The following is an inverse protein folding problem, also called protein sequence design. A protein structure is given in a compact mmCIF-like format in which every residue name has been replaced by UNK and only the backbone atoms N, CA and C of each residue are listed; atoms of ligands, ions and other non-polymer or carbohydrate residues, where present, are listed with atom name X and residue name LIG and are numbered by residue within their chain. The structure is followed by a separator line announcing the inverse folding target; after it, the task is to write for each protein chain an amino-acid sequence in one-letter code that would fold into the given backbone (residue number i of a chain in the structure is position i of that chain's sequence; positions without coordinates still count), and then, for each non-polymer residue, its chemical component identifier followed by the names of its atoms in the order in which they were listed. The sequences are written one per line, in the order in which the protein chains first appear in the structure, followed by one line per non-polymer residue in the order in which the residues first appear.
data_IF_227406393660
#
_entry.id   IF_227406393660
#
_cell.length_a   1.000
_cell.length_b   1.000
_cell.length_c   1.000
_cell.angle_alpha   90.00
_cell.angle_beta   90.00
_cell.angle_gamma   90.00
#
_symmetry.space_group_name_H-M   'P 1'
#
loop_
_entity.id
_entity.type
_entity.pdbx_description
1 polymer ?
#
# COMPACT_ATOMS: atom_id res chain seq x y z
N UNK A 1 35.70 1.99 -33.72
CA UNK A 1 34.68 1.30 -33.71
C UNK A 1 33.75 1.00 -35.02
N UNK A 2 33.60 0.02 -35.89
CA UNK A 2 32.58 0.20 -36.73
C UNK A 2 31.55 0.14 -35.90
N UNK A 3 29.93 0.48 -36.09
CA UNK A 3 29.24 0.21 -35.53
C UNK A 3 28.07 0.03 -36.86
N UNK A 4 26.92 -1.26 -36.86
CA UNK A 4 26.02 -0.89 -37.86
C UNK A 4 24.68 -0.96 -36.97
N UNK A 5 23.98 -0.72 -37.86
CA UNK A 5 22.17 -0.39 -37.25
C UNK A 5 21.44 -1.68 -37.51
N UNK A 6 20.76 -2.42 -36.79
CA UNK A 6 19.95 -3.61 -37.13
C UNK A 6 18.46 -3.44 -36.54
N UNK A 7 17.53 -3.77 -37.04
CA UNK A 7 16.38 -3.37 -36.80
C UNK A 7 16.04 -4.48 -35.62
N UNK A 8 15.06 -4.45 -34.85
CA UNK A 8 14.98 -5.16 -33.67
C UNK A 8 13.51 -4.70 -33.13
N UNK A 9 12.88 -5.97 -32.99
CA UNK A 9 11.19 -5.72 -32.60
C UNK A 9 10.93 -6.25 -31.82
N UNK A 10 10.44 -5.84 -30.57
CA UNK A 10 9.74 -5.97 -29.28
C UNK A 10 8.82 -7.35 -29.58
N UNK A 11 9.39 -8.32 -28.62
CA UNK A 11 8.54 -10.03 -28.60
C UNK A 11 7.16 -9.60 -27.75
N UNK A 12 7.38 -8.78 -26.79
CA UNK A 12 6.39 -8.24 -25.95
C UNK A 12 5.21 -7.82 -26.27
N UNK A 13 5.52 -6.24 -27.02
CA UNK A 13 4.72 -5.46 -27.65
C UNK A 13 4.24 -5.06 -29.55
N UNK A 14 5.46 -6.13 -29.84
CA UNK A 14 5.62 -5.49 -31.58
C UNK A 14 6.17 -4.27 -31.47
N UNK A 15 6.90 -3.59 -31.46
CA UNK A 15 7.26 -2.20 -31.84
C UNK A 15 8.54 -2.22 -32.06
N UNK A 16 9.44 -2.05 -32.82
CA UNK A 16 10.25 -1.76 -33.99
C UNK A 16 11.13 -0.69 -33.76
N UNK A 17 12.58 -0.85 -33.36
CA UNK A 17 13.88 0.39 -33.57
C UNK A 17 14.83 -0.42 -34.20
N UNK A 18 15.58 0.72 -34.56
CA UNK A 18 16.82 0.58 -34.66
C UNK A 18 17.96 0.86 -33.97
N UNK A 19 18.80 -0.46 -33.27
CA UNK A 19 19.91 -0.22 -32.59
C UNK A 19 21.53 -0.19 -32.95
N UNK A 20 22.08 0.64 -32.65
CA UNK A 20 23.54 0.61 -33.20
C UNK A 20 23.92 -0.73 -32.09
N UNK A 21 24.98 -1.69 -33.36
CA UNK A 21 25.86 -2.89 -32.59
C UNK A 21 27.29 -2.76 -32.99
N UNK A 22 28.23 -3.12 -32.69
CA UNK A 22 29.54 -3.27 -32.40
C UNK A 22 29.95 -4.25 -33.47
N UNK A 23 30.64 -4.20 -35.20
CA UNK A 23 30.55 -4.88 -35.66
C UNK A 23 31.60 -6.22 -35.72
N UNK A 24 32.46 -5.85 -35.11
CA UNK A 24 33.94 -6.43 -34.37
C UNK A 24 32.79 -7.22 -33.10
N UNK A 25 32.36 -6.86 -32.45
CA UNK A 25 31.65 -8.02 -31.39
C UNK A 25 30.86 -8.87 -32.19
N UNK A 26 29.64 -8.66 -32.96
CA UNK A 26 29.30 -9.49 -33.90
C UNK A 26 29.97 -10.89 -34.77
N UNK A 27 30.82 -10.41 -35.39
CA UNK A 27 31.72 -11.03 -36.22
C UNK A 27 32.60 -11.65 -35.58
N UNK A 28 32.99 -11.64 -34.77
CA UNK A 28 34.10 -12.72 -33.90
C UNK A 28 33.81 -13.64 -33.23
N UNK A 29 32.46 -13.71 -33.62
CA UNK A 29 31.63 -15.25 -32.24
C UNK A 29 32.03 -16.45 -33.86
N UNK A 30 32.67 -17.71 -33.55
CA UNK A 30 32.83 -18.40 -34.73
C UNK A 30 31.76 -18.92 -35.27
N UNK A 31 31.01 -19.10 -34.64
CA UNK A 31 30.09 -20.02 -34.33
C UNK A 31 28.00 -19.33 -33.69
N UNK A 32 27.40 -19.75 -34.02
CA UNK A 32 26.08 -19.07 -33.67
C UNK A 32 25.43 -17.37 -33.87
N UNK A 33 24.90 -16.52 -32.84
CA UNK A 33 24.12 -15.68 -33.06
C UNK A 33 24.69 -15.14 -31.55
N UNK A 34 25.05 -13.93 -31.74
CA UNK A 34 25.44 -13.05 -30.39
C UNK A 34 24.38 -12.97 -30.32
N UNK A 35 23.99 -12.63 -28.60
CA UNK A 35 22.86 -12.02 -27.51
C UNK A 35 23.59 -10.87 -27.31
N UNK A 36 22.69 -9.98 -28.35
CA UNK A 36 22.34 -8.22 -27.58
C UNK A 36 21.59 -8.18 -26.30
N UNK A 37 22.06 -7.33 -25.42
CA UNK A 37 21.07 -6.85 -24.54
C UNK A 37 20.39 -5.60 -24.74
N UNK A 38 18.97 -5.13 -24.75
CA UNK A 38 18.08 -4.21 -25.28
C UNK A 38 17.60 -3.83 -24.00
N UNK A 39 17.67 -2.51 -23.42
CA UNK A 39 17.29 -2.10 -22.37
C UNK A 39 15.98 -1.24 -22.29
N UNK A 40 15.08 -1.33 -21.43
CA UNK A 40 13.62 -0.50 -21.21
C UNK A 40 13.90 0.84 -21.74
N UNK A 41 13.29 1.85 -22.67
CA UNK A 41 13.33 2.87 -23.19
C UNK A 41 14.03 2.88 -24.30
N UNK A 42 15.04 1.93 -24.93
CA UNK A 42 15.50 1.87 -25.88
C UNK A 42 14.92 1.68 -27.49
N UNK A 43 13.33 0.59 -27.06
CA UNK A 43 12.47 1.11 -28.18
C UNK A 43 10.90 0.98 -27.75
N UNK A 44 11.00 0.38 -26.33
CA UNK A 44 10.02 0.15 -25.63
C UNK A 44 10.67 0.54 -24.59
N UNK A 45 9.17 0.23 -23.06
CA UNK A 45 9.45 -0.45 -21.42
C UNK A 45 9.39 -1.64 -21.53
N UNK A 46 9.84 -2.54 -22.31
CA UNK A 46 10.71 -4.04 -22.10
C UNK A 46 11.64 -3.96 -22.49
N UNK A 47 12.37 -4.51 -21.73
CA UNK A 47 13.55 -5.67 -21.69
C UNK A 47 14.10 -7.03 -21.91
N UNK A 48 14.59 -6.63 -23.26
CA UNK A 48 14.83 -8.76 -23.73
C UNK A 48 16.38 -8.42 -23.94
N UNK A 49 16.64 -9.76 -24.19
CA UNK A 49 17.72 -10.29 -25.40
C UNK A 49 17.21 -10.56 -26.80
N UNK A 50 18.15 -9.78 -27.94
CA UNK A 50 18.11 -10.49 -29.45
C UNK A 50 18.88 -11.04 -29.54
N UNK A 51 19.30 -12.09 -30.44
CA UNK A 51 20.35 -13.35 -31.11
C UNK A 51 20.16 -12.79 -32.03
N UNK A 52 21.76 -11.86 -32.59
CA UNK A 52 22.12 -11.54 -34.00
C UNK A 52 23.03 -12.39 -34.44
N UNK A 53 22.57 -12.71 -35.70
CA UNK A 53 23.45 -13.25 -36.38
C UNK A 53 24.85 -12.63 -37.12
N UNK A 54 25.71 -13.15 -37.48
CA UNK A 54 26.91 -12.67 -38.56
C UNK A 54 26.10 -11.80 -39.67
N UNK A 55 25.28 -11.58 -40.28
CA UNK A 55 24.59 -10.97 -41.23
C UNK A 55 23.57 -9.72 -40.70
N UNK A 56 24.12 -9.69 -39.40
CA UNK A 56 23.18 -8.80 -38.43
C UNK A 56 21.89 -9.04 -38.48
N UNK A 57 21.43 -10.01 -39.25
CA UNK A 57 19.92 -10.47 -38.71
C UNK A 57 19.28 -10.82 -37.19
N UNK A 58 18.63 -10.36 -36.80
CA UNK A 58 18.09 -10.42 -35.54
C UNK A 58 17.13 -12.04 -35.61
N UNK A 59 17.38 -13.44 -34.80
CA UNK A 59 17.12 -14.99 -35.26
C UNK A 59 15.98 -15.10 -34.28
N UNK A 60 16.31 -14.58 -33.07
CA UNK A 60 15.37 -14.93 -32.25
C UNK A 60 15.29 -14.10 -30.69
N UNK A 61 14.34 -13.62 -29.59
CA UNK A 61 14.28 -13.42 -28.83
C UNK A 61 14.23 -13.79 -27.76
N UNK A 62 14.99 -13.49 -26.44
CA UNK A 62 14.86 -13.85 -25.05
C UNK A 62 14.03 -12.76 -24.66
N UNK A 63 12.53 -13.09 -24.27
CA UNK A 63 12.31 -11.85 -22.99
C UNK A 63 13.26 -12.24 -21.63
N UNK A 64 13.60 -11.16 -21.29
CA UNK A 64 13.95 -11.45 -19.81
C UNK A 64 12.52 -11.42 -18.96
N UNK A 65 12.37 -13.03 -18.75
CA UNK A 65 11.04 -13.44 -17.77
C UNK A 65 11.28 -13.19 -16.25
N UNK A 66 10.71 -12.06 -16.16
CA UNK A 66 10.39 -11.29 -14.41
C UNK A 66 11.59 -11.49 -13.51
N UNK A 67 12.59 -12.81 -13.81
CA UNK A 67 13.48 -13.33 -12.70
C UNK A 67 14.53 -12.27 -12.62
N UNK A 68 14.64 -10.75 -13.36
CA UNK A 68 15.82 -9.75 -12.94
C UNK A 68 14.60 -8.43 -12.25
N UNK A 69 13.08 -8.62 -11.99
CA UNK A 69 12.66 -7.43 -11.57
C UNK A 69 12.74 -7.88 -9.92
N UNK A 70 12.61 -6.80 -9.48
CA UNK A 70 12.53 -7.06 -7.88
C UNK A 70 10.92 -7.12 -7.90
N UNK A 71 11.27 -8.15 -7.02
CA UNK A 71 10.08 -9.36 -6.48
C UNK A 71 8.67 -8.51 -6.07
N UNK A 72 8.72 -7.23 -5.20
CA UNK A 72 8.19 -5.94 -5.27
C UNK A 72 7.32 -5.48 -6.37
N UNK A 73 8.19 -5.53 -7.67
CA UNK A 73 7.55 -5.24 -9.19
C UNK A 73 6.71 -5.84 -9.32
N UNK A 74 7.15 -7.20 -9.14
CA UNK A 74 6.42 -8.71 -10.15
C UNK A 74 5.07 -8.26 -9.11
N UNK A 75 5.26 -8.61 -8.31
CA UNK A 75 3.53 -8.21 -7.02
C UNK A 75 2.76 -7.02 -7.45
N UNK A 76 3.77 -5.69 -7.47
CA UNK A 76 2.43 -4.65 -8.35
C UNK A 76 2.01 -5.09 -9.58
N UNK A 77 3.13 -5.32 -10.63
CA UNK A 77 2.54 -5.48 -11.72
C UNK A 77 1.40 -6.86 -11.79
N UNK A 78 1.39 -7.62 -11.01
CA UNK A 78 0.41 -8.72 -10.75
C UNK A 78 -0.94 -8.41 -9.97
N UNK A 79 -0.91 -7.30 -9.54
CA UNK A 79 -2.19 -6.48 -8.77
C UNK A 79 -2.52 -5.87 -9.77
N UNK A 80 -1.94 -4.63 -10.48
CA UNK A 80 -2.18 -4.74 -11.52
C UNK A 80 -3.26 -5.36 -12.49
N UNK A 81 -2.30 -6.22 -13.14
CA UNK A 81 -2.87 -6.56 -14.08
C UNK A 81 -4.46 -7.82 -13.84
N UNK A 82 -4.15 -8.21 -12.21
CA UNK A 82 -5.59 -8.87 -11.92
C UNK A 82 -7.12 -7.48 -11.79
N UNK A 83 -6.36 -6.33 -11.46
CA UNK A 83 -7.50 -5.72 -11.58
C UNK A 83 -7.62 -4.85 -12.66
N UNK A 84 -7.18 -5.23 -13.61
CA UNK A 84 -7.15 -4.44 -15.21
C UNK A 84 -8.38 -6.06 -15.74
N UNK A 85 -8.28 -7.16 -15.28
CA UNK A 85 -9.33 -8.11 -15.95
C UNK A 85 -10.39 -8.24 -15.04
N UNK A 86 -10.82 -7.69 -13.58
CA UNK A 86 -11.75 -7.68 -12.90
C UNK A 86 -12.98 -8.25 -12.95
N UNK A 87 -13.20 -7.97 -14.67
CA UNK A 87 -15.04 -7.77 -15.09
C UNK A 87 -14.21 -9.15 -15.50
N UNK A 88 -13.51 -10.48 -16.00
CA UNK A 88 -13.76 -11.37 -16.28
C UNK A 88 -13.90 -12.42 -15.82
N UNK A 89 -13.62 -12.15 -14.11
CA UNK A 89 -14.22 -12.98 -12.69
C UNK A 89 -15.32 -12.22 -12.51
N UNK A 90 -16.11 -13.90 -12.43
CA UNK A 90 -17.34 -13.65 -11.81
C UNK A 90 -17.24 -13.62 -10.27
N UNK A 91 -16.94 -12.18 -10.00
CA UNK A 91 -17.22 -11.92 -8.67
C UNK A 91 -18.68 -11.97 -7.76
N UNK A 92 -19.10 -12.83 -7.02
CA UNK A 92 -20.21 -12.89 -6.59
C UNK A 92 -20.23 -13.78 -5.26
N UNK A 93 -21.04 -13.45 -4.31
CA UNK A 93 -20.79 -14.39 -2.90
C UNK A 93 -20.96 -15.32 -2.82
N UNK A 94 -21.83 -16.32 -3.46
CA UNK A 94 -21.90 -17.89 -4.13
C UNK A 94 -20.68 -18.06 -4.43
N UNK A 95 -19.87 -17.43 -5.34
CA UNK A 95 -18.54 -17.96 -6.12
C UNK A 95 -17.22 -17.35 -5.03
N UNK A 96 -17.31 -16.76 -4.38
CA UNK A 96 -16.34 -16.42 -3.03
C UNK A 96 -16.67 -17.52 -1.86
N UNK A 97 -17.89 -17.81 -1.54
CA UNK A 97 -17.92 -19.17 -0.56
C UNK A 97 -17.56 -20.21 -1.34
N UNK A 98 -17.03 -20.65 -2.40
CA UNK A 98 -16.61 -21.67 -2.79
C UNK A 98 -14.69 -21.50 -2.17
N UNK A 99 -14.21 -20.43 -2.11
CA UNK A 99 -12.81 -20.58 -1.92
C UNK A 99 -12.46 -19.96 -0.95
N UNK A 100 -13.67 -19.65 -0.21
CA UNK A 100 -13.24 -18.90 0.90
C UNK A 100 -14.30 -19.38 2.58
N UNK A 101 -14.28 -19.85 3.56
CA UNK A 101 -15.16 -19.96 4.34
C UNK A 101 -16.35 -18.20 4.69
N UNK A 102 -17.14 -18.58 5.29
CA UNK A 102 -18.28 -17.48 5.73
C UNK A 102 -17.07 -16.65 6.87
N UNK A 103 -16.86 -17.42 8.09
CA UNK A 103 -15.77 -17.16 9.21
C UNK A 103 -14.63 -16.11 8.36
N UNK A 104 -14.16 -16.46 7.40
CA UNK A 104 -12.73 -16.16 7.26
C UNK A 104 -13.20 -14.80 6.47
N UNK A 105 -13.89 -14.96 5.74
CA UNK A 105 -14.32 -13.97 4.85
C UNK A 105 -14.63 -12.46 5.61
N UNK A 106 -15.13 -12.86 7.05
CA UNK A 106 -15.64 -11.81 7.71
C UNK A 106 -14.53 -11.56 8.66
N UNK A 107 -13.55 -12.00 8.76
CA UNK A 107 -12.36 -11.72 9.29
C UNK A 107 -11.40 -10.79 8.28
N UNK A 108 -11.64 -11.23 7.20
CA UNK A 108 -11.07 -10.38 5.75
C UNK A 108 -11.62 -9.21 5.46
N UNK A 109 -13.10 -8.70 5.79
CA UNK A 109 -13.80 -7.63 5.53
C UNK A 109 -13.92 -6.64 6.65
N UNK A 110 -13.91 -7.38 7.75
CA UNK A 110 -13.20 -6.39 8.98
C UNK A 110 -11.98 -5.86 8.55
N UNK A 111 -10.85 -6.78 8.70
CA UNK A 111 -9.54 -6.56 8.66
C UNK A 111 -9.44 -5.14 7.08
N UNK A 112 -10.02 -5.39 6.67
CA UNK A 112 -10.15 -3.75 5.40
C UNK A 112 -11.33 -2.73 6.30
N UNK A 113 -12.05 -3.23 6.91
CA UNK A 113 -12.77 -2.36 7.30
C UNK A 113 -11.96 -1.17 8.70
N UNK A 114 -10.88 -1.99 9.36
CA UNK A 114 -10.25 -1.28 10.16
C UNK A 114 -8.42 -1.11 9.51
N UNK A 115 -8.58 -0.73 8.18
CA UNK A 115 -7.52 -0.16 7.76
C UNK A 115 -6.41 -1.41 8.18
N UNK A 116 -6.14 -2.65 8.52
CA UNK A 116 -5.47 -3.37 9.16
C UNK A 116 -4.32 -3.79 7.46
N UNK A 117 -3.06 -3.34 7.46
CA UNK A 117 -2.36 -3.71 6.36
C UNK A 117 -2.80 -5.02 6.14
N UNK A 118 -2.80 -5.63 4.93
CA UNK A 118 -3.15 -7.09 4.38
C UNK A 118 -1.61 -8.03 3.81
N UNK A 119 -1.86 -9.22 4.44
CA UNK A 119 -0.29 -9.99 4.10
C UNK A 119 -1.06 -10.95 3.33
N UNK A 120 -1.12 -11.56 2.01
CA UNK A 120 -2.41 -12.65 1.32
C UNK A 120 -0.68 -13.62 0.97
N UNK A 121 -1.15 -14.96 1.77
CA UNK A 121 0.24 -16.25 0.99
C UNK A 121 -0.58 -16.88 0.16
N UNK A 122 0.23 -16.76 -0.94
CA UNK A 122 -0.62 -17.24 -2.14
C UNK A 122 0.96 -18.08 -3.42
N UNK A 123 0.81 -19.46 -3.52
CA UNK A 123 1.80 -19.79 -4.41
C UNK A 123 1.22 -19.76 -5.51
N UNK A 124 -0.33 -19.80 -6.33
CA UNK A 124 -0.36 -19.64 -7.63
C UNK A 124 -0.86 -18.48 -7.45
N UNK A 125 -0.32 -17.15 -8.39
CA UNK A 125 -1.03 -15.67 -8.20
C UNK A 125 -1.77 -15.67 -9.36
N UNK A 126 -1.96 -16.47 -10.48
CA UNK A 126 -2.53 -16.78 -11.44
C UNK A 126 -3.85 -17.20 -11.10
N UNK A 127 -3.87 -17.87 -10.14
CA UNK A 127 -5.21 -18.40 -9.19
C UNK A 127 -6.17 -18.09 -9.52
N UNK A 128 -7.23 -18.84 -10.18
CA UNK A 128 -8.61 -18.17 -9.89
C UNK A 128 -9.39 -17.80 -8.93
N UNK A 129 -9.13 -18.62 -7.65
CA UNK A 129 -9.25 -18.04 -6.29
C UNK A 129 -8.87 -17.15 -5.93
N UNK A 130 -7.48 -16.60 -6.57
CA UNK A 130 -6.83 -15.72 -5.69
C UNK A 130 -7.04 -14.30 -6.00
N UNK A 131 -7.49 -14.80 -7.82
CA UNK A 131 -7.87 -13.26 -8.50
C UNK A 131 -9.30 -12.73 -8.00
N UNK A 132 -10.06 -13.63 -7.92
CA UNK A 132 -11.68 -13.87 -7.03
C UNK A 132 -11.64 -12.57 -5.58
N UNK A 133 -10.61 -13.34 -5.36
CA UNK A 133 -10.45 -12.73 -3.55
C UNK A 133 -9.97 -11.56 -3.66
N UNK A 134 -8.95 -11.42 -4.31
CA UNK A 134 -8.49 -10.09 -4.19
C UNK A 134 -8.86 -9.03 -5.01
N UNK A 135 -10.03 -9.45 -5.69
CA UNK A 135 -10.81 -8.48 -6.67
C UNK A 135 -11.64 -8.07 -6.17
N UNK A 136 -12.65 -8.91 -5.07
CA UNK A 136 -13.69 -8.98 -3.81
C UNK A 136 -13.09 -8.39 -3.08
N UNK A 137 -11.70 -7.60 -2.50
CA UNK A 137 -11.49 -7.23 -1.22
C UNK A 137 -11.12 -5.87 -1.94
N UNK A 138 -10.53 -6.04 -3.23
CA UNK A 138 -10.03 -4.64 -3.63
C UNK A 138 -11.36 -3.71 -4.14
N UNK A 139 -12.30 -4.40 -4.95
CA UNK A 139 -13.37 -3.81 -4.97
C UNK A 139 -14.49 -2.87 -3.38
N UNK A 140 -14.33 -3.38 -2.46
CA UNK A 140 -14.75 -3.51 -1.51
C UNK A 140 -14.15 -2.20 -0.94
N UNK A 141 -12.62 -2.10 -0.75
CA UNK A 141 -11.47 -1.88 -0.09
C UNK A 141 -10.74 -1.16 -0.86
N UNK A 142 -10.37 0.05 -1.42
CA UNK A 142 -9.26 0.12 -2.59
C UNK A 142 -8.15 0.08 -1.89
N UNK A 143 -7.57 0.51 -0.77
CA UNK A 143 -6.30 0.64 -0.01
C UNK A 143 -6.11 -1.11 0.25
N UNK A 144 -6.70 -1.71 0.04
CA UNK A 144 -6.11 -3.52 -0.24
C UNK A 144 -5.31 -3.75 -1.37
N UNK A 145 -6.06 -2.86 -2.82
CA UNK A 145 -5.27 -3.17 -3.84
C UNK A 145 -3.95 -2.09 -3.49
N UNK A 146 -3.90 -1.26 -2.79
CA UNK A 146 -2.41 -0.41 -3.23
C UNK A 146 -1.51 -1.31 -1.98
N UNK A 147 -2.17 -1.69 -0.79
CA UNK A 147 -1.14 -1.38 0.69
C UNK A 147 -0.90 -3.40 1.09
N UNK A 148 -1.64 -4.34 0.10
CA UNK A 148 -1.74 -5.52 0.17
C UNK A 148 -0.56 -6.14 -0.23
N UNK A 149 0.70 -6.82 0.87
CA UNK A 149 1.32 -7.45 0.83
C UNK A 149 1.27 -9.43 -0.13
N UNK A 150 1.97 -9.89 -0.89
CA UNK A 150 1.60 -10.74 -2.09
C UNK A 150 2.79 -11.78 -1.45
N UNK A 151 2.73 -12.95 -0.99
CA UNK A 151 4.17 -13.42 -0.64
C UNK A 151 4.10 -15.10 -1.05
N UNK A 152 4.90 -15.38 -1.61
CA UNK A 152 5.38 -17.16 -1.68
C UNK A 152 5.03 -17.55 -0.05
N UNK A 153 4.62 -18.70 0.26
CA UNK A 153 4.76 -19.47 1.60
C UNK A 153 6.46 -19.60 1.64
N UNK A 154 7.56 -19.38 1.12
CA UNK A 154 8.51 -19.84 1.77
C UNK A 154 9.01 -18.36 2.12
N UNK A 155 8.86 -17.42 1.20
CA UNK A 155 8.75 -15.73 1.23
C UNK A 155 7.96 -14.97 2.99
N UNK A 156 7.21 -15.75 2.83
CA UNK A 156 6.67 -15.40 4.45
C UNK A 156 7.57 -16.43 5.58
N UNK A 157 7.68 -17.32 5.19
CA UNK A 157 8.19 -17.52 6.58
C UNK A 157 9.68 -17.38 7.08
N UNK A 158 10.68 -16.68 5.74
CA UNK A 158 11.69 -15.88 6.27
C UNK A 158 11.38 -14.64 6.23
N UNK A 159 10.15 -13.70 6.18
CA UNK A 159 10.00 -12.28 6.74
C UNK A 159 9.27 -12.32 7.79
N UNK A 160 8.96 -13.96 8.82
CA UNK A 160 7.93 -13.76 9.64
C UNK A 160 9.04 -14.54 10.58
N UNK A 161 10.34 -14.57 10.66
CA UNK A 161 11.38 -15.27 11.70
C UNK A 161 11.98 -13.63 11.50
N UNK A 162 12.34 -12.12 10.51
CA UNK A 162 12.79 -11.57 10.54
C UNK A 162 11.86 -10.47 10.98
N UNK A 163 10.68 -10.06 11.55
CA UNK A 163 9.64 -9.66 11.11
C UNK A 163 8.46 -9.73 12.19
N UNK A 164 8.48 -10.59 13.39
CA UNK A 164 7.45 -11.20 13.92
C UNK A 164 6.64 -10.30 14.38
N UNK A 165 7.13 -8.91 15.09
CA UNK A 165 6.65 -7.82 15.83
C UNK A 165 5.70 -7.15 15.21
N UNK A 166 6.20 -6.36 13.77
CA UNK A 166 5.55 -6.18 12.64
C UNK A 166 4.32 -7.19 12.15
N UNK A 167 4.45 -8.22 11.84
CA UNK A 167 3.02 -8.83 11.12
C UNK A 167 1.92 -8.68 12.25
N UNK A 168 2.17 -8.61 13.74
CA UNK A 168 1.08 -8.53 14.46
C UNK A 168 0.05 -7.49 14.08
N UNK A 169 0.54 -6.33 13.23
CA UNK A 169 -0.21 -5.43 12.63
C UNK A 169 -1.28 -6.26 11.77
N UNK A 170 -1.21 -6.98 10.78
CA UNK A 170 -1.45 -7.53 10.09
C UNK A 170 -2.33 -8.38 9.80
N UNK A 171 -3.50 -8.54 8.88
CA UNK A 171 -4.50 -9.47 8.46
C UNK A 171 -4.04 -10.23 7.39
N UNK A 172 -3.51 -11.31 7.82
CA UNK A 172 -2.18 -12.32 7.37
C UNK A 172 -3.24 -13.69 6.82
N UNK A 173 -3.81 -13.84 5.54
CA UNK A 173 -4.52 -14.81 4.81
C UNK A 173 -3.92 -15.91 4.06
N UNK A 174 -4.15 -17.15 4.27
CA UNK A 174 -3.21 -18.45 3.43
C UNK A 174 -4.34 -18.57 2.42
N UNK A 175 -4.09 -18.00 1.34
CA UNK A 175 -5.24 -18.52 0.13
C UNK A 175 -5.16 -20.04 0.02
N UNK A 176 -4.11 -20.48 -0.40
CA UNK A 176 -3.67 -22.17 -0.54
C UNK A 176 -4.59 -22.54 0.46
N UNK A 177 -4.35 -22.56 1.72
CA UNK A 177 -4.51 -23.44 2.65
C UNK A 177 -6.13 -22.67 3.46
N UNK A 178 -6.69 -21.81 2.87
CA UNK A 178 -7.65 -21.39 2.98
C UNK A 178 -7.97 -20.71 4.85
N UNK A 179 -6.58 -20.31 4.92
CA UNK A 179 -6.88 -20.04 6.49
C UNK A 179 -6.28 -18.43 7.34
N UNK A 180 -7.05 -18.23 8.09
CA UNK A 180 -6.59 -17.01 8.79
C UNK A 180 -5.25 -17.50 9.52
N UNK A 181 -4.44 -17.19 9.24
CA UNK A 181 -2.72 -16.84 10.00
C UNK A 181 -2.83 -16.12 10.75
N UNK A 182 -3.15 -14.98 10.87
CA UNK A 182 -3.15 -13.36 11.71
C UNK A 182 -4.15 -12.80 11.72
N UNK A 183 -4.56 -12.16 12.80
CA UNK A 183 -5.39 -11.17 13.14
C UNK A 183 -5.22 -10.04 13.59
N UNK A 184 -4.98 -8.30 13.65
CA UNK A 184 -4.58 -7.28 14.79
C UNK A 184 -5.21 -7.51 15.98
N UNK A 185 -6.66 -8.33 15.69
CA UNK A 185 -7.76 -8.18 16.90
C UNK A 185 -8.09 -9.12 17.47
N UNK A 186 -8.53 -9.09 18.63
CA UNK A 186 -8.63 -9.82 19.54
C UNK A 186 -9.90 -10.89 19.43
N UNK A 187 -10.97 -10.51 18.97
CA UNK A 187 -11.85 -11.75 18.64
C UNK A 187 -12.98 -10.68 18.31
N UNK A 188 -13.42 -10.63 16.81
CA UNK A 188 -14.62 -10.42 17.00
C UNK A 188 -15.85 -11.38 17.16
N UNK A 189 -17.01 -11.07 18.04
CA UNK A 189 -18.41 -11.65 17.55
C UNK A 189 -18.24 -11.46 16.34
N UNK A 190 -18.36 -12.70 15.27
CA UNK A 190 -18.30 -12.00 13.98
C UNK A 190 -20.08 -11.58 13.51
N UNK A 191 -20.80 -11.68 14.63
CA UNK A 191 -22.26 -11.39 14.78
C UNK A 191 -22.81 -10.05 14.41
N UNK A 192 -21.91 -9.18 13.83
CA UNK A 192 -22.08 -7.55 13.70
C UNK A 192 -22.13 -7.86 11.99
N UNK A 193 -21.38 -8.04 11.74
CA UNK A 193 -21.54 -8.86 10.25
C UNK A 193 -22.45 -9.81 9.78
N UNK A 194 -22.84 -10.36 10.84
CA UNK A 194 -23.91 -11.62 9.82
C UNK A 194 -25.08 -10.37 9.11
N UNK A 195 -25.76 -9.46 9.54
CA UNK A 195 -26.43 -8.05 8.85
C UNK A 195 -25.82 -8.16 7.36
N UNK A 196 -24.77 -8.07 7.49
CA UNK A 196 -24.43 -7.92 5.78
C UNK A 196 -24.54 -9.25 5.02
N UNK A 197 -24.01 -10.28 5.73
CA UNK A 197 -24.47 -11.51 4.82
C UNK A 197 -25.73 -11.57 4.67
N UNK A 198 -26.52 -11.23 5.48
CA UNK A 198 -27.92 -11.68 4.85
C UNK A 198 -28.74 -11.17 4.21
N UNK A 199 -28.54 -9.61 4.19
CA UNK A 199 -28.46 -8.74 3.08
C UNK A 199 -27.49 -9.00 1.68
N UNK A 200 -26.45 -9.30 1.70
CA UNK A 200 -26.16 -9.87 0.75
C UNK A 200 -26.46 -11.22 -0.05
N UNK A 201 -27.09 -12.05 0.71
CA UNK A 201 -27.56 -13.19 0.44
C UNK A 201 -28.93 -13.32 -0.48
N UNK A 202 -29.80 -12.11 -0.01
CA UNK A 202 -31.33 -11.95 -0.36
C UNK A 202 -30.70 -10.26 -1.48
N UNK A 203 -29.83 -9.88 -1.70
CA UNK A 203 -29.46 -9.32 -2.74
C UNK A 203 -28.99 -9.91 -4.25
N UNK A 204 -29.25 -9.37 -5.12
CA UNK A 204 -28.94 -9.34 -6.79
C UNK A 204 -27.77 -9.83 -7.03
N UNK A 205 -27.24 -10.94 -7.42
CA UNK A 205 -25.62 -10.63 -7.56
C UNK A 205 -24.65 -9.83 -8.09
N UNK A 206 -25.10 -9.25 -8.97
CA UNK A 206 -24.92 -7.86 -9.83
C UNK A 206 -24.05 -6.86 -8.49
N UNK A 207 -25.34 -6.43 -7.99
CA UNK A 207 -25.77 -5.57 -6.57
C UNK A 207 -24.45 -6.14 -5.41
N UNK A 208 -24.67 -6.97 -5.10
CA UNK A 208 -24.07 -7.88 -3.91
C UNK A 208 -22.69 -6.77 -3.44
N UNK A 209 -21.45 -6.57 -4.49
CA UNK A 209 -20.51 -5.93 -4.00
C UNK A 209 -20.55 -4.08 -3.91
N UNK A 210 -21.80 -3.81 -4.33
CA UNK A 210 -22.16 -2.33 -4.61
C UNK A 210 -22.65 -2.45 -2.31
N UNK A 211 -23.47 -3.21 -2.59
CA UNK A 211 -24.23 -3.22 -0.96
C UNK A 211 -22.97 -3.28 0.06
N UNK A 212 -22.42 -4.10 -0.11
CA UNK A 212 -20.88 -4.38 0.57
C UNK A 212 -20.15 -3.33 0.80
N UNK A 213 -19.89 -2.51 -0.17
CA UNK A 213 -19.33 -1.30 -0.48
C UNK A 213 -19.75 -0.21 0.27
N UNK A 214 -21.21 0.08 0.32
CA UNK A 214 -21.75 1.07 1.23
C UNK A 214 -22.10 0.52 1.97
N UNK A 215 -22.12 -0.27 2.73
CA UNK A 215 -22.07 -0.68 4.22
C UNK A 215 -21.09 -0.54 5.20
N UNK A 216 -19.67 -0.62 4.59
CA UNK A 216 -18.35 -0.38 5.18
C UNK A 216 -18.16 1.31 5.13
N UNK A 217 -18.41 1.38 3.51
CA UNK A 217 -18.42 3.10 3.53
C UNK A 217 -19.34 3.82 5.04
N UNK A 218 -20.54 3.66 4.96
CA UNK A 218 -21.24 4.16 5.77
C UNK A 218 -20.93 3.99 7.61
N UNK A 219 -20.51 2.65 7.90
CA UNK A 219 -19.80 2.30 8.67
C UNK A 219 -18.76 3.02 9.55
N UNK A 220 -17.84 3.35 8.53
CA UNK A 220 -16.76 4.16 8.20
C UNK A 220 -16.95 5.37 8.83
N UNK A 221 -17.88 6.14 7.72
CA UNK A 221 -18.38 7.47 8.42
C UNK A 221 -18.86 7.47 9.81
N UNK A 222 -19.90 6.97 10.04
CA UNK A 222 -20.47 6.96 11.69
C UNK A 222 -19.42 6.50 12.69
N UNK A 223 -18.29 6.12 12.40
CA UNK A 223 -17.17 5.39 13.05
C UNK A 223 -16.10 6.77 13.70
N UNK A 224 -16.19 7.58 12.46
CA UNK A 224 -15.40 9.13 12.80
C UNK A 224 -16.62 9.78 13.22
N UNK A 225 -17.53 9.95 12.80
CA UNK A 225 -18.75 10.77 13.51
C UNK A 225 -18.54 10.29 15.38
N UNK A 226 -18.84 9.14 16.00
CA UNK A 226 -18.65 8.61 17.09
C UNK A 226 -17.06 9.29 18.17
N UNK A 227 -16.14 9.05 17.11
CA UNK A 227 -15.10 9.76 17.79
C UNK A 227 -14.89 10.93 17.95
N UNK A 228 -15.65 12.23 17.35
CA UNK A 228 -15.59 13.26 17.19
C UNK A 228 -16.50 13.54 18.32
N UNK A 229 -17.71 13.14 18.36
CA UNK A 229 -18.49 13.85 19.57
C UNK A 229 -18.53 13.17 21.33
N UNK A 230 -17.17 12.15 20.99
CA UNK A 230 -17.00 12.00 22.33
C UNK A 230 -17.14 11.53 23.27
N UNK A 231 -18.60 10.27 22.60
CA UNK A 231 -19.37 10.08 23.23
C UNK A 231 -19.22 8.65 23.61
N UNK A 232 -19.43 8.23 25.26
CA UNK A 232 -18.63 7.05 25.63
C UNK A 232 -19.79 6.25 26.04
N UNK A 233 -21.46 6.26 25.85
CA UNK A 233 -23.04 5.26 26.16
C UNK A 233 -22.96 5.21 24.93
N UNK A 234 -23.18 3.79 24.99
CA UNK A 234 -24.02 3.27 23.28
C UNK A 234 -25.09 3.79 22.78
N UNK A 235 -26.19 3.61 24.35
CA UNK A 235 -27.15 4.45 23.91
C UNK A 235 -27.41 5.96 23.79
N UNK A 236 -26.79 6.75 24.26
CA UNK A 236 -26.77 7.90 23.57
C UNK A 236 -26.38 8.24 22.05
N UNK A 237 -25.15 7.55 21.59
CA UNK A 237 -24.79 7.23 20.41
C UNK A 237 -26.34 7.16 19.47
N UNK A 238 -26.65 5.93 20.08
CA UNK A 238 -27.79 5.24 19.03
C UNK A 238 -29.01 6.57 19.08
N UNK A 239 -28.91 7.09 19.75
CA UNK A 239 -30.41 8.32 19.68
C UNK A 239 -29.91 9.16 19.39
N UNK A 240 -28.66 9.63 19.37
CA UNK A 240 -28.22 11.06 18.75
C UNK A 240 -27.88 10.40 16.81
N UNK A 241 -27.75 9.49 16.86
CA UNK A 241 -27.31 8.70 15.51
C UNK A 241 -28.82 8.83 14.63
N UNK A 242 -29.61 8.08 15.44
CA UNK A 242 -31.15 8.13 14.68
C UNK A 242 -32.03 9.04 14.67
N UNK A 243 -31.41 9.95 15.24
CA UNK A 243 -32.17 11.11 14.56
C UNK A 243 -31.67 11.67 13.85
N UNK A 244 -30.57 11.75 13.59
CA UNK A 244 -29.43 12.51 12.62
C UNK A 244 -29.85 12.27 11.44
N UNK A 245 -29.47 10.92 11.62
CA UNK A 245 -29.84 9.72 10.08
C UNK A 245 -31.20 9.05 10.02
N UNK A 246 -31.93 9.13 10.21
CA UNK A 246 -33.91 8.29 10.34
C UNK A 246 -33.89 7.25 9.25
N UNK A 247 -33.20 7.49 7.73
CA UNK A 247 -33.06 5.91 6.92
C UNK A 247 -32.07 5.17 6.92
N UNK A 248 -31.27 5.26 8.21
CA UNK A 248 -30.08 4.67 8.48
C UNK A 248 -30.26 4.03 9.93
N UNK A 249 -31.35 4.41 10.85
CA UNK A 249 -31.76 3.66 12.18
C UNK A 249 -30.88 2.40 12.51
N UNK A 250 -31.32 1.62 11.00
CA UNK A 250 -31.15 0.17 11.13
C UNK A 250 -29.40 -0.01 11.68
N UNK A 251 -28.74 0.63 11.11
CA UNK A 251 -27.15 0.72 11.19
C UNK A 251 -26.87 0.89 12.54
N UNK A 252 -27.30 1.35 13.75
CA UNK A 252 -27.31 1.65 14.73
C UNK A 252 -27.46 0.71 15.80
N UNK A 253 -27.30 -0.47 15.52
CA UNK A 253 -27.56 -1.69 16.68
C UNK A 253 -26.20 -1.42 17.75
N UNK A 254 -26.55 -1.81 19.08
CA UNK A 254 -25.74 -1.96 19.55
C UNK A 254 -24.09 -2.76 19.64
N UNK A 255 -24.01 -3.37 18.51
CA UNK A 255 -23.39 -4.31 17.86
C UNK A 255 -22.47 -3.80 17.16
N UNK A 256 -23.51 -2.97 16.25
CA UNK A 256 -22.49 -2.37 15.31
C UNK A 256 -22.00 -0.96 15.67
N UNK A 257 -22.34 -0.42 16.69
CA UNK A 257 -21.80 0.87 17.31
C UNK A 257 -20.25 0.36 18.17
N UNK A 258 -20.29 -0.88 18.83
CA UNK A 258 -19.31 -1.66 19.01
C UNK A 258 -18.26 -1.73 17.89
N UNK A 259 -18.81 -2.42 16.93
CA UNK A 259 -17.64 -2.58 15.59
C UNK A 259 -16.86 -1.00 15.22
N UNK A 260 -17.73 -0.07 15.34
CA UNK A 260 -17.49 1.05 14.96
C UNK A 260 -16.10 1.36 15.80
N UNK A 261 -16.06 1.40 16.77
CA UNK A 261 -15.21 1.67 18.26
C UNK A 261 -14.00 0.95 17.81
N UNK A 262 -14.20 -0.69 18.12
CA UNK A 262 -13.11 -1.58 17.72
C UNK A 262 -12.31 -1.16 16.59
N UNK A 263 -13.22 -0.47 15.33
CA UNK A 263 -12.32 -0.03 14.56
C UNK A 263 -11.04 1.03 14.39
N UNK A 264 -12.06 2.26 15.21
CA UNK A 264 -11.15 3.60 16.01
C UNK A 264 -10.32 3.14 16.62
N UNK A 265 -10.20 2.54 17.66
CA UNK A 265 -9.22 1.75 18.45
C UNK A 265 -7.78 1.15 17.64
N UNK A 266 -8.24 0.54 16.90
CA UNK A 266 -6.92 -0.69 16.01
C UNK A 266 -6.61 0.58 15.09
N UNK A 267 -7.63 1.40 14.37
CA UNK A 267 -6.67 2.53 13.62
C UNK A 267 -5.81 3.37 14.32
N UNK A 268 -6.33 3.73 15.57
CA UNK A 268 -5.06 4.31 16.42
C UNK A 268 -3.61 3.71 16.57
N UNK A 269 -4.07 2.49 17.32
CA UNK A 269 -3.44 1.42 17.41
C UNK A 269 -2.32 1.07 16.32
N UNK A 270 -2.63 0.74 14.89
CA UNK A 270 -1.91 0.46 14.07
C UNK A 270 -1.16 1.79 13.61
N UNK A 271 -1.66 3.05 13.37
CA UNK A 271 -1.08 4.43 13.00
C UNK A 271 -0.37 4.51 13.77
N UNK A 272 0.29 3.88 15.13
CA UNK A 272 1.23 4.61 16.30
C UNK A 272 2.60 3.57 15.53
N UNK A 273 3.25 4.42 15.37
CA UNK A 273 4.26 3.81 14.18
C UNK A 273 5.63 3.02 15.71
N UNK A 274 6.14 1.77 15.25
CA UNK A 274 6.72 1.10 16.41
C UNK A 274 8.14 1.91 16.57
N UNK A 275 8.12 1.94 18.20
CA UNK A 275 9.25 2.70 18.34
C UNK A 275 9.01 4.83 18.62
N UNK A 276 8.17 4.76 17.89
CA UNK A 276 7.78 6.48 17.95
C UNK A 276 6.96 6.72 19.45
N UNK A 277 6.01 6.02 19.83
CA UNK A 277 5.16 6.25 21.04
C UNK A 277 6.76 6.36 22.08
N UNK A 278 7.92 6.01 22.30
CA UNK A 278 8.70 6.11 23.17
C UNK A 278 9.62 7.42 23.07
N UNK A 279 9.60 7.78 21.55
CA UNK A 279 10.23 9.49 21.13
C UNK A 279 9.19 10.50 21.45
N UNK A 280 8.46 10.35 21.03
CA UNK A 280 7.66 11.30 21.40
C UNK A 280 7.00 11.65 22.90
N UNK A 281 6.82 10.33 23.62
CA UNK A 281 6.65 10.79 24.94
C UNK A 281 7.97 11.35 25.91
N UNK A 282 9.14 11.69 24.98
CA UNK A 282 9.98 12.34 25.48
C UNK A 282 10.68 13.46 25.30
N UNK A 283 9.42 13.69 24.27
CA UNK A 283 10.03 14.99 23.52
C UNK A 283 9.02 16.24 24.28
N UNK A 284 10.01 16.94 24.75
CA UNK A 284 9.29 18.14 25.70
C UNK A 284 8.29 19.03 24.86
N UNK A 285 7.01 19.04 24.63
CA UNK A 285 5.92 19.93 23.66
C UNK A 285 6.44 21.08 23.93
N UNK A 286 6.61 21.62 24.86
CA UNK A 286 6.78 23.19 25.47
C UNK A 286 7.95 24.07 24.38
N UNK A 287 8.49 23.62 24.04
CA UNK A 287 10.44 24.04 23.05
C UNK A 287 9.66 24.41 21.68
N UNK A 288 9.42 25.91 21.63
CA UNK A 288 9.40 26.38 20.25
C UNK A 288 10.55 26.70 19.72
N UNK A 289 10.14 26.44 18.22
CA UNK A 289 11.14 26.89 17.34
C UNK A 289 10.31 27.90 16.14
N UNK A 290 11.18 28.93 15.95
CA UNK A 290 10.98 30.03 15.23
C UNK A 290 11.89 29.81 14.29
N UNK A 291 11.54 30.16 12.89
CA UNK A 291 12.61 30.07 11.64
C UNK A 291 13.04 32.12 11.92
N UNK A 292 14.42 31.81 11.44
CA UNK A 292 15.09 33.10 11.22
C UNK A 292 14.78 33.57 9.83
N UNK A 293 14.19 34.45 9.70
CA UNK A 293 13.65 35.22 8.33
C UNK A 293 15.59 35.88 7.81
N UNK A 294 16.02 36.45 8.35
CA UNK A 294 17.51 37.05 8.08
C UNK A 294 18.32 36.06 7.41
N UNK A 295 18.51 35.10 7.34
CA UNK A 295 19.08 33.76 7.32
C UNK A 295 19.25 33.48 5.49
N UNK A 296 20.32 33.96 4.52
CA UNK A 296 20.24 33.30 2.93
C UNK A 296 19.64 32.12 2.42
N UNK A 297 18.05 32.38 2.33
CA UNK A 297 17.66 31.27 1.77
C UNK A 297 17.68 30.42 0.42
N UNK A 298 18.97 30.85 -0.30
CA UNK A 298 19.58 29.97 -1.49
C UNK A 298 20.31 28.53 -0.73
N UNK A 299 20.93 28.72 0.51
CA UNK A 299 22.05 27.60 1.55
C UNK A 299 20.82 26.64 1.48
N UNK A 300 19.38 26.41 2.17
CA UNK A 300 18.42 26.05 2.92
C UNK A 300 17.85 24.93 1.85
N UNK A 301 17.50 24.99 0.35
CA UNK A 301 17.03 24.35 -0.91
C UNK A 301 18.36 23.30 -1.39
N UNK A 302 19.13 23.81 -0.79
CA UNK A 302 20.42 22.43 -1.34
C UNK A 302 20.52 21.54 -0.32
N UNK A 303 19.89 21.48 0.88
CA UNK A 303 19.69 19.93 1.49
C UNK A 303 19.85 19.17 0.81
N UNK A 304 21.31 17.85 0.95
CA UNK A 304 20.85 16.86 0.11
C UNK A 304 19.68 15.53 1.06
N UNK A 305 19.76 16.10 2.00
CA UNK A 305 18.76 15.37 3.10
C UNK A 305 17.08 15.74 2.42
N UNK A 306 16.53 13.94 2.66
CA UNK A 306 15.21 15.17 2.08
C UNK A 306 14.26 15.18 3.60
N UNK A 307 14.81 14.73 4.57
CA UNK A 307 13.90 15.38 6.24
C UNK A 307 14.49 16.45 6.26
N UNK A 308 16.39 16.38 5.86
CA UNK A 308 16.13 18.13 6.86
C UNK A 308 15.69 19.20 5.82
N UNK A 309 15.53 19.00 4.55
CA UNK A 309 14.88 20.19 3.40
C UNK A 309 13.35 19.97 3.76
N UNK A 310 12.46 18.85 4.03
CA UNK A 310 11.42 18.98 4.53
C UNK A 310 11.32 19.46 5.95
N UNK A 311 12.11 19.26 6.65
CA UNK A 311 11.90 19.82 8.41
C UNK A 311 12.27 21.62 8.02
N UNK A 312 13.00 22.46 7.34
CA UNK A 312 13.08 23.73 7.21
C UNK A 312 12.23 24.19 6.33
N UNK A 313 11.59 23.67 5.51
CA UNK A 313 10.40 24.08 4.66
C UNK A 313 9.28 24.28 5.52
N UNK A 314 9.14 23.45 6.17
CA UNK A 314 7.81 23.56 7.39
C UNK A 314 7.93 24.30 8.45
N UNK A 315 9.06 24.35 8.75
CA UNK A 315 9.59 25.67 9.88
C UNK A 315 9.27 26.92 9.34
N UNK A 316 9.69 27.41 8.23
CA UNK A 316 9.66 28.59 7.14
C UNK A 316 8.14 29.03 6.89
N UNK A 317 7.35 27.88 6.57
CA UNK A 317 5.99 27.99 6.10
C UNK A 317 4.90 28.19 7.69
N UNK A 318 5.57 27.79 8.34
CA UNK A 318 4.27 27.88 10.01
C UNK A 318 5.19 29.11 10.55
N UNK A 319 6.28 30.01 10.60
CA UNK A 319 7.22 30.38 11.21
C UNK A 319 7.75 30.18 12.52
N UNK A 320 6.44 29.56 13.68
CA UNK A 320 7.24 28.79 15.06
C UNK A 320 6.04 27.97 14.67
N UNK A 321 6.54 26.93 15.63
CA UNK A 321 5.98 25.47 15.85
C UNK A 321 6.48 24.85 16.83
N UNK A 322 6.02 23.99 17.60
CA UNK A 322 6.37 23.13 18.39
C UNK A 322 7.46 21.61 17.82
N UNK A 323 8.01 21.24 18.12
CA UNK A 323 8.56 19.94 17.93
C UNK A 323 7.57 18.77 17.67
N UNK A 324 6.79 18.63 18.19
CA UNK A 324 5.08 17.59 17.96
C UNK A 324 4.54 18.68 16.66
N UNK A 325 4.00 19.56 16.38
CA UNK A 325 3.09 19.93 15.56
C UNK A 325 4.67 19.67 13.77
N UNK A 326 5.91 20.42 14.52
CA UNK A 326 6.45 19.84 12.80
C UNK A 326 6.59 17.90 12.22
N UNK A 327 6.81 17.47 13.75
CA UNK A 327 6.91 15.95 13.02
C UNK A 327 5.44 15.96 13.09
N UNK A 328 3.85 16.00 13.21
CA UNK A 328 3.05 15.93 12.52
C UNK A 328 3.08 16.24 11.21
N UNK A 329 3.11 17.73 10.51
CA UNK A 329 3.26 18.35 9.11
C UNK A 329 4.48 17.36 8.15
N UNK A 330 5.44 16.86 8.71
CA UNK A 330 6.31 16.40 8.01
C UNK A 330 5.79 14.65 7.84
N UNK A 331 4.77 13.89 8.85
CA UNK A 331 4.40 12.91 8.07
C UNK A 331 2.49 13.31 7.29
N UNK A 332 2.48 14.57 7.63
CA UNK A 332 1.40 14.05 6.18
C UNK A 332 2.26 14.78 4.96
N UNK A 333 3.04 15.32 4.75
CA UNK A 333 3.83 15.39 3.61
C UNK A 333 4.32 13.82 3.39
N UNK A 334 5.01 12.98 3.85
CA UNK A 334 5.82 11.68 3.87
C UNK A 334 4.38 10.59 3.50
N UNK A 335 3.21 11.03 3.86
CA UNK A 335 1.96 10.18 3.33
C UNK A 335 1.57 10.61 1.96
N UNK A 336 1.66 12.15 1.52
CA UNK A 336 1.25 12.53 0.79
C UNK A 336 2.25 12.23 -0.80
N UNK A 337 3.57 12.12 -0.08
CA UNK A 337 4.43 11.58 -1.42
C UNK A 337 5.40 10.18 -1.27
N UNK A 338 4.85 8.96 -0.45
CA UNK A 338 5.21 7.80 0.11
C UNK A 338 6.55 8.08 0.16
N UNK A 339 7.15 9.07 0.70
CA UNK A 339 8.48 9.04 1.33
C UNK A 339 8.56 8.46 2.85
N UNK A 340 9.77 7.59 3.33
CA UNK A 340 9.61 6.75 4.75
C UNK A 340 10.67 8.35 5.22
N UNK A 341 10.39 8.61 6.60
CA UNK A 341 11.46 9.46 7.17
C UNK A 341 11.51 8.71 8.72
N UNK A 342 12.87 9.03 8.97
CA UNK A 342 13.19 8.54 10.12
C UNK A 342 13.22 10.26 11.57
N UNK A 343 11.93 10.15 12.01
CA UNK A 343 11.31 11.06 12.59
C UNK A 343 12.60 10.86 14.34
N UNK A 344 13.31 10.07 14.45
CA UNK A 344 14.45 10.55 15.84
C UNK A 344 15.04 11.22 14.97
N UNK A 345 15.61 11.42 14.60
CA UNK A 345 16.98 12.58 13.74
C UNK A 345 15.98 13.70 13.37
N UNK A 346 14.37 14.44 13.89
CA UNK A 346 14.47 15.61 13.99
C UNK A 346 14.89 16.11 14.86
N UNK A 347 14.85 16.39 16.09
CA UNK A 347 15.50 16.78 17.54
C UNK A 347 16.93 16.83 16.99
N UNK A 348 18.00 16.37 16.26
CA UNK A 348 19.43 16.74 15.92
C UNK A 348 19.45 17.38 14.96
N UNK A 349 18.63 17.77 14.17
CA UNK A 349 18.71 18.41 13.24
C UNK A 349 17.95 19.84 13.08
N UNK A 350 17.33 20.16 14.32
CA UNK A 350 16.72 21.19 15.12
C UNK A 350 17.97 22.10 15.73
N UNK A 351 18.76 20.90 16.65
CA UNK A 351 20.28 21.29 16.70
C UNK A 351 20.96 21.95 16.86
N UNK A 352 21.03 21.11 15.33
CA UNK A 352 22.18 21.64 13.50
C UNK A 352 22.08 22.86 12.97
N UNK A 353 20.16 23.36 12.73
CA UNK A 353 19.56 24.72 12.26
C UNK A 353 19.82 25.12 13.55
N UNK A 354 19.58 25.12 14.75
CA UNK A 354 19.94 26.02 15.39
C UNK A 354 21.29 26.96 15.83
N UNK A 355 22.14 25.97 15.31
CA UNK A 355 23.61 26.39 15.73
C UNK A 355 24.19 27.01 14.00
N UNK A 356 23.56 26.68 12.68
CA UNK A 356 23.65 27.24 11.92
C UNK A 356 23.10 28.59 11.58
N UNK A 357 21.86 28.53 12.62
CA UNK A 357 21.29 30.44 12.75
C UNK A 357 20.08 30.23 12.03
N UNK A 358 19.85 28.98 11.31
CA UNK A 358 18.46 29.01 10.59
C UNK A 358 17.03 29.17 11.24
N UNK A 359 17.10 28.64 12.65
CA UNK A 359 16.24 29.02 13.80
C UNK A 359 16.64 29.10 14.86
N UNK A 360 15.45 29.89 15.34
CA UNK A 360 15.81 30.49 17.08
C UNK A 360 14.98 29.35 17.96
N UNK A 361 15.80 28.61 19.08
CA UNK A 361 14.65 27.90 20.34
C UNK A 361 14.74 28.93 20.94
N UNK A 362 13.36 29.11 21.41
CA UNK A 362 12.38 29.71 22.22
C UNK A 362 12.21 29.49 23.61
#
# INVERSE_FOLDING_TARGET
MSERKITVICPVCGRSGRIPVPVDVIQKKETGATSVFIPAGMICEDAFYAYVDKNFDVRDYLVLEFSLMDEEKKVENLKNDILRRADEFNITYSNIMKFISEDDLRVLLFGGFIRSPFLLIENETDSERFCVLFTYLAKIFPDVARNAKIFHADKFLEYNDEHKEKLKKYTIYNVAYKLVVQKPFSSITTEPLEFLFDMIKKTPPKLQIVYAKNFFDYLSKFAEEIKVENLQKTEKIQKVLRKKYPRQAEYFTPELIQLMRDRNESVEKLEKPEGEAEIVLKLDDKTLFMYNDDTHIRQAEMLPDILEKHTLRTLRKEKTITLKHLIDELRKIAAEQLLKFDYSRVPDILDEFVMKGYIMKL
#
